data_IF_586996448680
#
_entry.id   IF_586996448680
#
_cell.length_a   1.000
_cell.length_b   1.000
_cell.length_c   1.000
_cell.angle_alpha   90.00
_cell.angle_beta   90.00
_cell.angle_gamma   90.00
#
_symmetry.space_group_name_H-M   'P 1'
#
loop_
_entity.id
_entity.type
_entity.pdbx_description
1 polymer ?
#
# COMPACT_ATOMS: atom_id res chain seq x y z
N UNK A 1 9.69 9.15 43.40
CA UNK A 1 10.92 10.27 42.90
C UNK A 1 11.14 9.26 41.41
N UNK A 2 10.96 10.12 40.91
CA UNK A 2 10.68 9.69 39.31
C UNK A 2 11.89 10.06 39.03
N UNK A 3 12.25 9.20 37.38
CA UNK A 3 13.39 9.19 36.52
C UNK A 3 13.82 8.20 36.02
N UNK A 4 13.66 7.87 34.59
CA UNK A 4 12.73 8.82 33.57
C UNK A 4 13.92 8.90 32.92
N UNK A 5 14.53 7.35 32.51
CA UNK A 5 15.96 7.05 30.80
C UNK A 5 14.86 6.09 30.45
N UNK A 6 14.51 6.35 28.87
CA UNK A 6 14.59 7.77 27.99
C UNK A 6 14.86 6.81 26.92
N UNK A 7 14.04 6.52 26.18
CA UNK A 7 13.46 5.49 24.78
C UNK A 7 14.58 6.30 23.95
N UNK A 8 15.88 6.21 23.51
CA UNK A 8 16.22 6.83 22.08
C UNK A 8 15.98 5.98 20.79
N UNK A 9 14.82 6.68 20.33
CA UNK A 9 14.04 6.54 19.31
C UNK A 9 14.88 7.59 18.17
N UNK A 10 15.34 6.45 17.53
CA UNK A 10 16.32 7.12 16.17
C UNK A 10 15.64 7.49 15.31
N UNK A 11 15.21 8.49 14.56
CA UNK A 11 13.88 8.97 14.36
C UNK A 11 14.78 9.66 12.59
N UNK A 12 15.29 8.03 11.67
CA UNK A 12 15.89 8.21 10.92
C UNK A 12 15.37 7.33 9.79
N UNK A 13 14.02 7.18 9.85
CA UNK A 13 12.99 5.93 9.14
C UNK A 13 12.91 6.89 7.59
N UNK A 14 13.56 7.60 7.29
CA UNK A 14 12.86 8.56 5.77
C UNK A 14 13.82 7.47 4.82
N UNK A 15 12.99 7.45 4.18
CA UNK A 15 13.39 6.48 2.76
C UNK A 15 14.44 7.12 1.92
N UNK A 16 15.37 6.23 1.59
CA UNK A 16 16.30 7.20 0.85
C UNK A 16 16.49 8.19 -0.57
N UNK A 17 14.75 8.19 -0.85
CA UNK A 17 14.14 8.89 -2.11
C UNK A 17 13.57 10.51 -1.19
N UNK A 18 12.70 9.65 -0.04
CA UNK A 18 12.66 11.05 0.60
C UNK A 18 14.01 12.12 1.02
N UNK A 19 14.80 11.32 1.70
CA UNK A 19 15.76 11.71 1.73
C UNK A 19 16.63 12.81 0.64
N UNK A 20 16.66 12.14 -0.64
CA UNK A 20 16.59 12.69 -1.71
C UNK A 20 16.12 13.93 -1.72
N UNK A 21 14.91 14.15 -1.97
CA UNK A 21 13.93 15.26 -2.05
C UNK A 21 14.37 16.34 -1.41
N UNK A 22 14.60 16.44 0.40
CA UNK A 22 15.16 17.14 1.06
C UNK A 22 16.67 17.48 0.79
N UNK A 23 17.21 17.31 0.02
CA UNK A 23 18.77 17.16 -0.29
C UNK A 23 18.55 18.55 -1.83
N UNK A 24 17.92 18.48 -2.29
CA UNK A 24 17.29 19.22 -3.53
C UNK A 24 16.12 20.18 -3.00
N UNK A 25 15.46 20.31 -2.52
CA UNK A 25 14.47 21.05 -1.79
C UNK A 25 15.34 21.96 -0.43
N UNK A 26 16.62 23.07 -0.69
CA UNK A 26 16.99 23.66 0.05
C UNK A 26 16.84 25.06 0.98
N UNK A 27 15.55 25.93 0.46
CA UNK A 27 14.89 26.30 1.11
C UNK A 27 13.78 25.59 1.88
N UNK A 28 13.62 24.74 1.65
CA UNK A 28 12.44 23.86 2.73
C UNK A 28 11.22 23.97 2.21
N UNK A 29 10.67 24.76 1.35
CA UNK A 29 9.52 25.26 1.13
C UNK A 29 8.68 23.94 0.69
N UNK A 30 9.29 22.74 0.58
CA UNK A 30 8.03 21.63 0.12
C UNK A 30 7.68 21.70 -1.34
N UNK A 31 8.56 22.70 -2.66
CA UNK A 31 8.80 22.34 -3.83
C UNK A 31 9.51 22.44 -4.50
N UNK A 32 10.37 21.73 -5.33
CA UNK A 32 11.78 21.28 -6.12
C UNK A 32 11.06 22.27 -7.45
N UNK A 33 11.96 22.98 -7.90
CA UNK A 33 12.08 23.76 -8.81
C UNK A 33 13.10 23.89 -9.80
N UNK A 34 12.80 23.58 -10.99
CA UNK A 34 13.78 23.61 -11.94
C UNK A 34 15.55 24.33 -11.44
N UNK A 35 15.07 26.08 -10.81
CA UNK A 35 16.61 26.01 -10.19
C UNK A 35 17.27 25.35 -9.23
N UNK A 36 16.57 24.54 -8.44
CA UNK A 36 16.90 23.78 -7.00
C UNK A 36 17.38 22.57 -7.77
N UNK A 37 16.91 21.76 -8.68
CA UNK A 37 17.32 20.79 -9.60
C UNK A 37 18.75 21.29 -10.49
N UNK A 38 18.89 22.61 -11.08
CA UNK A 38 20.03 23.00 -11.48
C UNK A 38 21.03 23.39 -10.51
N UNK A 39 20.70 23.93 -9.11
CA UNK A 39 21.37 23.96 -8.51
C UNK A 39 22.55 22.70 -7.95
N UNK A 40 21.36 21.96 -7.69
CA UNK A 40 21.81 20.56 -6.90
C UNK A 40 22.57 20.39 -8.03
N UNK A 41 22.68 19.63 -9.22
CA UNK A 41 23.26 19.22 -10.57
C UNK A 41 24.65 20.03 -10.53
N UNK A 42 24.97 20.98 -10.61
CA UNK A 42 26.00 21.60 -10.03
C UNK A 42 26.91 21.53 -9.27
N UNK A 43 26.21 21.39 -7.79
CA UNK A 43 27.28 21.35 -6.52
C UNK A 43 27.55 20.28 -6.29
N UNK A 44 26.97 18.84 -7.32
CA UNK A 44 27.08 17.38 -6.89
C UNK A 44 28.03 17.33 -8.13
N UNK A 45 28.80 18.04 -8.96
CA UNK A 45 29.03 17.17 -10.50
C UNK A 45 28.72 16.74 -11.22
N UNK A 46 27.22 16.63 -11.13
CA UNK A 46 26.70 16.00 -12.58
C UNK A 46 27.09 16.54 -13.62
N UNK A 47 27.40 15.30 -14.77
CA UNK A 47 27.52 16.14 -16.27
C UNK A 47 26.67 16.13 -17.32
N UNK A 48 25.79 15.28 -16.97
CA UNK A 48 24.59 15.42 -17.63
C UNK A 48 23.17 16.15 -17.98
N UNK A 49 23.68 16.98 -18.84
CA UNK A 49 22.89 18.24 -19.22
C UNK A 49 21.28 17.86 -19.60
N UNK A 50 21.04 16.74 -19.54
CA UNK A 50 19.46 16.61 -19.88
C UNK A 50 18.97 15.90 -18.38
N UNK A 51 19.98 15.61 -17.28
CA UNK A 51 19.30 15.24 -16.10
C UNK A 51 17.94 15.63 -15.84
N UNK A 52 18.27 17.11 -15.28
CA UNK A 52 17.00 17.99 -15.14
C UNK A 52 15.92 17.95 -16.16
N UNK A 53 16.19 17.96 -17.39
CA UNK A 53 14.96 17.58 -18.51
C UNK A 53 14.49 16.39 -18.09
N UNK A 54 15.13 15.56 -17.81
CA UNK A 54 14.56 13.90 -17.85
C UNK A 54 13.90 14.16 -16.65
N UNK A 55 14.48 14.34 -15.43
CA UNK A 55 13.77 14.74 -13.74
C UNK A 55 12.37 15.84 -13.71
N UNK A 56 12.45 16.36 -14.71
CA UNK A 56 11.13 17.70 -14.89
C UNK A 56 9.96 16.78 -15.34
N UNK A 57 10.36 15.93 -17.00
CA UNK A 57 9.40 14.88 -17.88
C UNK A 57 8.90 14.02 -16.48
N UNK A 58 9.68 13.53 -15.47
CA UNK A 58 9.36 12.27 -14.92
C UNK A 58 8.32 12.87 -13.57
N UNK A 59 8.41 13.58 -13.53
CA UNK A 59 7.96 14.49 -11.86
C UNK A 59 7.25 15.43 -12.25
N UNK A 60 7.34 16.41 -12.97
CA UNK A 60 6.14 17.53 -13.30
C UNK A 60 5.30 17.51 -14.27
N UNK A 61 4.32 16.42 -14.38
CA UNK A 61 3.31 16.34 -15.07
C UNK A 61 2.48 17.87 -15.80
N UNK A 62 2.28 18.37 -14.75
CA UNK A 62 1.55 19.43 -15.14
C UNK A 62 2.11 20.61 -15.95
N UNK A 63 3.30 20.67 -16.61
CA UNK A 63 3.88 21.38 -16.99
C UNK A 63 4.30 22.90 -16.15
N UNK A 64 3.88 22.77 -14.76
CA UNK A 64 4.45 23.33 -13.84
C UNK A 64 5.66 24.26 -13.88
N UNK A 65 6.58 23.35 -14.14
CA UNK A 65 8.15 23.21 -13.34
C UNK A 65 8.46 23.44 -12.00
N UNK A 66 7.21 23.14 -11.00
CA UNK A 66 7.22 22.78 -9.76
C UNK A 66 6.99 21.17 -9.75
N UNK A 67 7.86 20.84 -8.78
CA UNK A 67 7.90 18.86 -8.03
C UNK A 67 7.49 19.67 -6.25
N UNK A 68 6.30 19.73 -6.31
CA UNK A 68 5.78 19.39 -4.67
C UNK A 68 6.44 18.08 -4.13
N UNK A 69 6.67 17.94 -3.11
CA UNK A 69 6.79 16.80 -2.20
C UNK A 69 5.77 15.91 -2.26
N UNK A 70 4.86 15.87 -2.22
CA UNK A 70 3.43 14.91 -2.60
C UNK A 70 3.04 14.61 -3.94
N UNK A 71 3.48 15.29 -4.69
CA UNK A 71 3.73 14.73 -6.18
C UNK A 71 5.18 13.73 -6.47
N UNK A 72 6.36 13.99 -5.84
CA UNK A 72 6.67 13.33 -6.00
C UNK A 72 6.81 11.94 -5.22
N UNK A 73 6.48 11.73 -3.83
CA UNK A 73 6.20 10.45 -3.28
C UNK A 73 5.01 10.26 -3.58
N UNK A 74 3.99 10.17 -3.94
CA UNK A 74 2.88 9.29 -5.60
C UNK A 74 3.22 9.23 -6.50
N UNK A 75 4.47 9.70 -6.94
CA UNK A 75 5.20 8.88 -8.40
C UNK A 75 5.90 7.82 -8.02
N UNK A 76 6.71 8.15 -6.86
CA UNK A 76 7.29 7.11 -6.04
C UNK A 76 6.72 5.80 -5.09
N UNK A 77 5.68 5.99 -5.13
CA UNK A 77 4.30 5.24 -4.20
C UNK A 77 4.81 5.61 -2.73
N UNK A 78 5.67 6.33 -2.60
CA UNK A 78 5.30 6.47 -1.02
C UNK A 78 4.62 7.09 -0.08
N UNK A 79 4.75 6.29 1.53
CA UNK A 79 3.39 7.29 2.03
C UNK A 79 3.52 8.50 2.41
N UNK A 80 2.65 9.06 2.13
CA UNK A 80 2.10 10.45 2.84
C UNK A 80 2.01 10.85 3.68
N UNK A 81 3.33 11.16 4.77
CA UNK A 81 2.96 11.38 6.21
C UNK A 81 2.20 12.42 6.95
N UNK A 82 1.08 13.27 6.16
CA UNK A 82 0.36 14.69 6.64
C UNK A 82 -1.17 14.23 7.05
N UNK A 83 -1.32 12.99 6.44
CA UNK A 83 -2.62 12.73 6.60
C UNK A 83 -3.61 12.33 7.84
N UNK A 84 -2.62 12.39 8.63
CA UNK A 84 -3.19 12.09 9.81
C UNK A 84 -3.40 12.81 10.93
N UNK A 85 -3.51 13.99 10.75
CA UNK A 85 -3.55 15.35 11.74
C UNK A 85 -4.91 16.38 11.67
N UNK A 86 -5.47 16.12 10.46
CA UNK A 86 -6.72 17.02 10.32
C UNK A 86 -8.15 16.22 9.89
N UNK A 87 -8.67 15.76 10.91
CA UNK A 87 -9.97 15.48 10.74
C UNK A 87 -10.32 15.08 12.08
N UNK A 88 -10.46 16.12 13.13
CA UNK A 88 -11.17 16.29 14.26
C UNK A 88 -12.19 17.20 14.17
N UNK A 89 -13.17 17.22 13.84
CA UNK A 89 -15.03 18.42 14.45
C UNK A 89 -15.82 18.21 13.23
N UNK A 90 -16.59 17.41 13.70
CA UNK A 90 -18.45 17.69 12.92
C UNK A 90 -18.59 17.00 11.21
N UNK A 91 -19.19 16.25 11.12
CA UNK A 91 -20.57 15.92 10.73
C UNK A 91 -21.54 14.67 11.40
N UNK A 92 -22.55 15.13 12.04
CA UNK A 92 -23.85 14.64 12.68
C UNK A 92 -24.39 13.72 11.71
N UNK A 93 -24.06 12.33 11.10
CA UNK A 93 -25.11 11.74 10.77
C UNK A 93 -24.85 10.37 11.12
N UNK A 94 -25.13 9.64 11.95
CA UNK A 94 -25.27 7.98 12.13
C UNK A 94 -25.23 7.26 10.88
N UNK A 95 -24.11 7.47 10.52
CA UNK A 95 -23.35 6.27 9.41
C UNK A 95 -23.79 4.73 9.98
N UNK A 96 -23.98 4.01 9.29
CA UNK A 96 -24.04 2.46 9.90
C UNK A 96 -22.40 1.95 9.79
N UNK A 97 -22.22 0.98 10.91
CA UNK A 97 -21.10 0.74 11.32
C UNK A 97 -20.18 -0.26 10.27
N UNK A 98 -19.46 1.15 9.21
CA UNK A 98 -18.57 0.57 8.52
C UNK A 98 -17.37 -0.21 9.41
N UNK A 99 -16.82 -0.98 8.75
CA UNK A 99 -16.40 -2.17 9.21
C UNK A 99 -14.78 -1.56 9.43
N UNK A 100 -14.45 -0.43 9.54
CA UNK A 100 -13.26 0.33 9.43
C UNK A 100 -12.23 0.57 10.75
N UNK A 101 -12.81 -0.56 11.70
CA UNK A 101 -12.13 -0.86 12.55
C UNK A 101 -11.16 -2.09 12.74
N UNK A 102 -10.97 -2.54 11.81
CA UNK A 102 -10.25 -3.73 11.08
C UNK A 102 -9.03 -2.53 11.20
N UNK A 103 -7.94 -2.76 11.94
CA UNK A 103 -6.91 -1.28 11.75
C UNK A 103 -6.27 -1.82 10.41
N UNK A 104 -5.99 -0.36 9.50
CA UNK A 104 -5.17 -0.31 8.53
C UNK A 104 -4.06 -0.73 9.09
N UNK A 105 -3.13 -0.60 9.63
CA UNK A 105 -2.20 -1.64 10.63
C UNK A 105 -1.58 -2.87 9.93
N UNK A 106 -2.55 -3.61 9.06
CA UNK A 106 -2.66 -4.99 9.27
C UNK A 106 -2.14 -5.70 7.54
N UNK A 107 -2.20 -4.47 6.39
CA UNK A 107 -2.11 -5.29 5.25
C UNK A 107 -1.03 -4.66 4.75
N UNK A 108 -0.33 -5.79 4.47
CA UNK A 108 1.28 -5.88 4.45
C UNK A 108 1.20 -6.52 2.77
N UNK A 109 1.90 -5.51 1.45
CA UNK A 109 2.43 -6.46 0.23
C UNK A 109 3.24 -7.18 0.80
N UNK A 110 3.63 -8.09 0.18
CA UNK A 110 4.32 -9.02 -0.42
C UNK A 110 5.18 -9.01 -1.69
N UNK A 111 4.06 -9.46 -2.59
CA UNK A 111 5.03 -8.97 -4.17
C UNK A 111 3.85 -9.10 -5.15
N UNK A 112 3.62 -7.84 -5.92
CA UNK A 112 2.83 -7.79 -6.70
C UNK A 112 3.19 -7.22 -8.54
N UNK A 113 2.80 -8.06 -9.17
CA UNK A 113 2.70 -7.93 -10.85
C UNK A 113 1.69 -7.18 -11.44
N UNK A 114 0.22 -7.16 -10.79
CA UNK A 114 -0.90 -6.22 -11.30
C UNK A 114 -0.71 -4.53 -10.87
N UNK A 115 -1.28 -3.89 -11.49
CA UNK A 115 -1.62 -2.60 -11.48
C UNK A 115 -1.74 -2.32 -9.74
N UNK A 116 -1.95 -0.95 -9.34
CA UNK A 116 -1.65 -0.71 -7.74
C UNK A 116 -3.45 -0.66 -7.88
N UNK A 117 -4.17 0.28 -8.55
CA UNK A 117 -5.52 0.39 -8.67
C UNK A 117 -6.19 -0.90 -8.58
N UNK A 118 -5.80 -2.11 -9.49
CA UNK A 118 -6.32 -3.45 -9.64
C UNK A 118 -5.81 -4.24 -7.66
N UNK A 119 -4.56 -4.32 -7.15
CA UNK A 119 -4.41 -4.70 -5.97
C UNK A 119 -5.38 -3.62 -4.92
N UNK A 120 -5.53 -2.64 -5.38
CA UNK A 120 -6.54 -2.16 -3.95
C UNK A 120 -7.70 -2.49 -4.19
N UNK A 121 -8.53 -2.74 -5.48
CA UNK A 121 -9.80 -3.33 -5.53
C UNK A 121 -9.66 -4.67 -4.82
N UNK A 122 -8.57 -5.81 -5.53
CA UNK A 122 -8.40 -6.92 -5.02
C UNK A 122 -8.74 -6.92 -3.49
N UNK A 123 -7.92 -6.31 -2.51
CA UNK A 123 -7.59 -5.93 -1.18
C UNK A 123 -8.48 -5.86 -0.61
N UNK A 124 -9.62 -4.62 -1.19
CA UNK A 124 -11.22 -4.36 -0.42
C UNK A 124 -11.75 -5.70 -0.38
N UNK A 125 -11.79 -6.10 -1.77
CA UNK A 125 -12.76 -7.32 -1.89
C UNK A 125 -12.58 -8.51 -1.03
N UNK A 126 -11.16 -8.67 -0.47
CA UNK A 126 -10.86 -9.31 0.58
C UNK A 126 -10.64 -9.28 1.70
N UNK A 127 -11.04 -8.26 2.22
CA UNK A 127 -11.10 -7.62 3.23
C UNK A 127 -13.07 -7.53 3.93
N UNK A 128 -13.41 -7.42 2.54
CA UNK A 128 -14.90 -7.39 2.67
C UNK A 128 -15.48 -9.17 3.14
N UNK A 129 -14.88 -10.13 2.35
CA UNK A 129 -15.28 -11.83 2.14
C UNK A 129 -15.00 -11.97 3.48
N UNK A 130 -13.57 -11.27 4.14
CA UNK A 130 -13.08 -11.77 5.75
C UNK A 130 -14.59 -11.49 6.55
N UNK A 131 -14.88 -10.21 6.41
CA UNK A 131 -16.20 -9.41 7.45
C UNK A 131 -17.30 -10.80 7.11
N UNK A 132 -17.42 -11.00 5.90
CA UNK A 132 -18.52 -11.54 5.42
C UNK A 132 -18.86 -12.82 6.04
N UNK A 133 -17.78 -13.87 5.97
CA UNK A 133 -17.22 -15.10 6.24
C UNK A 133 -17.13 -15.18 7.66
N UNK A 134 -16.58 -14.52 8.44
CA UNK A 134 -16.18 -14.38 9.41
C UNK A 134 -17.61 -14.40 10.38
N UNK A 135 -18.61 -13.35 10.55
CA UNK A 135 -20.11 -13.03 11.25
C UNK A 135 -20.68 -14.51 10.65
N UNK A 136 -20.72 -14.80 9.02
CA UNK A 136 -21.79 -16.24 9.44
C UNK A 136 -21.23 -17.48 9.92
N UNK A 137 -19.56 -17.72 10.20
CA UNK A 137 -19.81 -18.82 11.07
C UNK A 137 -19.30 -19.12 12.15
N UNK A 138 -20.25 -18.34 13.05
CA UNK A 138 -20.53 -18.35 14.50
C UNK A 138 -20.90 -19.67 14.74
N UNK A 139 -20.39 -20.50 15.59
CA UNK A 139 -20.55 -21.72 16.31
C UNK A 139 -21.07 -21.50 18.26
N UNK A 140 -22.10 -22.24 18.10
CA UNK A 140 -22.13 -22.17 19.35
C UNK A 140 -22.35 -23.19 20.02
N UNK A 141 -20.59 -23.50 20.84
CA UNK A 141 -20.43 -24.39 21.67
C UNK A 141 -19.75 -24.11 22.71
N UNK A 142 -20.42 -24.84 23.85
CA UNK A 142 -20.31 -24.29 25.61
C UNK A 142 -20.04 -23.13 25.85
N UNK A 143 -21.14 -22.30 25.86
CA UNK A 143 -20.96 -20.76 26.36
C UNK A 143 -20.19 -19.80 25.55
N UNK A 144 -19.53 -20.01 24.91
CA UNK A 144 -18.73 -18.79 24.51
C UNK A 144 -18.73 -18.84 22.95
N UNK A 145 -19.00 -17.63 22.20
CA UNK A 145 -18.94 -17.59 20.85
C UNK A 145 -17.83 -17.27 20.42
N UNK A 146 -17.03 -18.60 19.78
CA UNK A 146 -16.10 -18.06 18.98
C UNK A 146 -16.37 -17.83 17.59
N UNK A 147 -16.18 -16.85 17.32
CA UNK A 147 -16.25 -16.05 16.00
C UNK A 147 -14.96 -17.05 15.27
N UNK A 148 -15.03 -17.66 13.67
CA UNK A 148 -14.15 -18.22 13.18
C UNK A 148 -14.23 -17.85 11.62
N UNK A 149 -13.22 -17.31 11.32
CA UNK A 149 -12.67 -16.95 10.02
C UNK A 149 -12.91 -18.12 9.24
N UNK A 150 -13.89 -18.32 7.65
CA UNK A 150 -13.92 -19.34 7.01
C UNK A 150 -13.25 -19.09 5.85
N UNK A 151 -11.70 -20.10 5.97
CA UNK A 151 -10.42 -19.21 4.48
C UNK A 151 -10.96 -20.21 3.41
N UNK A 152 -12.08 -21.55 3.66
CA UNK A 152 -12.01 -22.30 2.53
C UNK A 152 -13.01 -21.25 1.41
N UNK A 153 -13.89 -21.24 2.19
CA UNK A 153 -15.40 -20.51 1.96
C UNK A 153 -14.77 -19.13 1.40
N UNK A 154 -13.55 -18.30 2.02
CA UNK A 154 -13.02 -17.48 1.43
C UNK A 154 -12.42 -17.07 0.34
N UNK A 155 -11.42 -18.46 0.00
CA UNK A 155 -10.52 -18.77 -0.88
C UNK A 155 -11.84 -18.69 -2.35
N UNK A 156 -12.29 -19.57 -2.16
CA UNK A 156 -13.41 -19.66 -2.69
C UNK A 156 -14.25 -18.94 -3.76
N UNK A 157 -14.82 -17.87 -3.03
CA UNK A 157 -15.43 -16.60 -2.96
C UNK A 157 -14.69 -15.65 -3.82
N UNK A 158 -13.14 -15.67 -3.32
CA UNK A 158 -12.54 -14.69 -4.12
C UNK A 158 -11.47 -15.21 -5.10
N UNK A 159 -11.86 -16.11 -5.64
CA UNK A 159 -11.50 -17.31 -6.89
C UNK A 159 -12.19 -16.65 -7.87
N UNK A 160 -13.67 -16.73 -7.36
CA UNK A 160 -14.58 -16.78 -8.25
C UNK A 160 -15.02 -15.24 -8.69
N UNK A 161 -14.73 -14.34 -8.22
CA UNK A 161 -14.66 -12.75 -7.82
C UNK A 161 -13.72 -12.54 -8.83
N UNK A 162 -12.14 -12.86 -8.38
CA UNK A 162 -11.39 -12.56 -9.52
C UNK A 162 -11.25 -13.01 -11.11
N UNK A 163 -11.87 -14.45 -11.10
CA UNK A 163 -11.94 -15.19 -12.87
C UNK A 163 -13.38 -14.42 -13.35
N UNK A 164 -14.05 -13.65 -12.54
CA UNK A 164 -15.38 -12.93 -13.32
C UNK A 164 -14.84 -11.55 -13.51
N UNK A 165 -13.68 -10.62 -12.57
CA UNK A 165 -13.34 -9.69 -12.73
C UNK A 165 -12.04 -9.26 -14.35
N UNK A 166 -11.03 -10.19 -13.95
CA UNK A 166 -9.91 -10.48 -14.54
C UNK A 166 -9.76 -11.29 -15.40
N UNK A 167 -10.87 -12.32 -15.61
CA UNK A 167 -10.46 -13.63 -16.40
C UNK A 167 -10.37 -14.97 -16.19
N UNK A 168 -10.20 -15.94 -16.84
CA UNK A 168 -9.86 -17.23 -15.67
C UNK A 168 -8.33 -17.95 -16.25
N UNK A 169 -7.51 -18.36 -16.04
CA UNK A 169 -8.07 -18.98 -14.19
C UNK A 169 -7.12 -18.71 -13.13
N UNK A 170 -7.62 -18.48 -12.25
CA UNK A 170 -6.60 -18.09 -11.00
C UNK A 170 -6.79 -18.93 -9.76
N UNK A 171 -5.57 -18.67 -9.16
CA UNK A 171 -5.30 -19.42 -8.13
C UNK A 171 -5.76 -18.60 -6.93
N UNK A 172 -5.88 -19.52 -5.98
CA UNK A 172 -5.97 -18.36 -4.70
C UNK A 172 -5.81 -19.29 -3.78
N UNK A 173 -4.82 -19.36 -3.09
CA UNK A 173 -4.18 -19.75 -1.75
C UNK A 173 -4.55 -18.60 -0.63
N UNK A 174 -4.87 -19.07 0.69
CA UNK A 174 -5.01 -18.28 2.05
C UNK A 174 -3.44 -19.02 2.86
N UNK A 175 -2.77 -18.79 3.38
CA UNK A 175 -1.86 -19.51 4.41
C UNK A 175 -1.93 -18.53 5.86
N UNK A 176 -1.89 -19.56 6.42
CA UNK A 176 -1.36 -18.87 8.32
C UNK A 176 0.06 -19.74 8.98
N UNK A 177 0.88 -18.44 8.26
CA UNK A 177 2.28 -18.93 8.69
C UNK A 177 3.55 -18.64 7.71
N UNK A 178 4.45 -19.02 7.26
CA UNK A 178 5.67 -19.13 6.21
C UNK A 178 5.47 -19.90 5.09
N UNK A 179 5.63 -19.62 4.19
CA UNK A 179 5.34 -20.28 2.61
C UNK A 179 6.47 -20.12 1.96
N UNK A 180 7.13 -21.07 0.95
CA UNK A 180 7.96 -20.97 -0.21
C UNK A 180 7.74 -21.30 -1.54
N UNK A 181 7.58 -20.52 -2.21
CA UNK A 181 6.92 -21.08 -4.08
C UNK A 181 7.66 -20.81 -5.00
N UNK A 182 7.96 -21.56 -6.03
CA UNK A 182 8.38 -20.83 -7.10
C UNK A 182 6.95 -21.34 -8.05
N UNK A 183 6.63 -20.13 -8.80
CA UNK A 183 5.56 -20.22 -9.83
C UNK A 183 5.95 -19.37 -11.18
N UNK A 184 4.99 -19.50 -12.44
CA UNK A 184 4.46 -18.80 -13.44
C UNK A 184 3.30 -18.38 -13.84
N UNK A 185 3.27 -17.17 -13.99
CA UNK A 185 1.88 -16.47 -13.75
C UNK A 185 1.90 -15.49 -15.36
N UNK A 186 0.47 -15.07 -15.92
CA UNK A 186 0.28 -13.97 -16.88
C UNK A 186 0.73 -12.83 -16.09
N UNK A 187 1.55 -12.17 -17.55
CA UNK A 187 1.80 -10.88 -17.15
C UNK A 187 0.63 -9.39 -16.38
N UNK A 188 0.83 -8.81 -15.08
CA UNK A 188 -0.18 -8.46 -14.25
C UNK A 188 -1.13 -8.93 -13.80
N UNK A 189 -1.23 -10.24 -13.32
CA UNK A 189 -1.94 -11.35 -13.09
C UNK A 189 -1.07 -11.78 -11.80
N UNK A 190 -0.65 -11.43 -11.00
CA UNK A 190 -0.29 -11.54 -9.61
C UNK A 190 -0.16 -10.60 -8.14
N UNK A 191 -0.86 -11.13 -7.38
CA UNK A 191 -0.75 -10.21 -6.17
C UNK A 191 -0.23 -11.76 -5.03
N UNK A 192 0.22 -11.20 -3.95
CA UNK A 192 0.16 -11.77 -2.40
C UNK A 192 0.63 -10.48 -1.49
N UNK A 193 -0.24 -10.37 -0.61
CA UNK A 193 -0.34 -9.47 0.41
C UNK A 193 -1.03 -10.32 1.98
N UNK A 194 -0.49 -9.64 2.63
CA UNK A 194 -0.94 -10.29 4.31
C UNK A 194 -1.76 -9.10 5.04
N UNK A 195 -3.05 -9.56 5.26
CA UNK A 195 -4.17 -9.22 6.18
C UNK A 195 -3.59 -9.72 7.78
N UNK A 196 -3.86 -9.09 8.87
CA UNK A 196 -3.29 -10.29 10.22
C UNK A 196 -2.60 -10.84 9.97
N UNK A 197 -3.13 -11.98 10.09
CA UNK A 197 -2.05 -13.30 10.23
C UNK A 197 -2.54 -14.18 9.20
N UNK A 198 -3.02 -13.66 7.78
CA UNK A 198 -3.56 -14.55 6.42
C UNK A 198 -2.72 -14.24 5.61
N UNK A 199 -2.20 -14.75 5.12
CA UNK A 199 -1.25 -14.78 3.69
C UNK A 199 -1.76 -14.85 2.70
N UNK A 200 -2.54 -14.28 1.50
CA UNK A 200 -3.43 -14.51 0.16
C UNK A 200 -2.18 -14.59 -0.61
N UNK A 201 -2.24 -15.10 -1.55
CA UNK A 201 -1.35 -15.96 -2.69
C UNK A 201 -1.78 -15.89 -3.73
N UNK A 202 -2.20 -14.82 -4.82
CA UNK A 202 -3.08 -14.83 -6.00
C UNK A 202 -2.35 -14.90 -6.73
N UNK A 203 -2.53 -15.19 -7.92
CA UNK A 203 -2.00 -15.29 -9.51
C UNK A 203 -2.80 -16.08 -10.51
N UNK A 204 -2.84 -15.39 -11.83
CA UNK A 204 -3.76 -16.30 -12.97
C UNK A 204 -2.48 -16.66 -13.87
N UNK A 205 -3.20 -18.13 -14.56
CA UNK A 205 -2.34 -18.60 -15.30
C UNK A 205 -3.04 -19.17 -16.95
N UNK A 206 -1.95 -18.99 -17.79
CA UNK A 206 -2.25 -18.32 -19.07
C UNK A 206 -3.54 -19.70 -19.33
N UNK A 207 -4.75 -19.66 -20.02
CA UNK A 207 -5.54 -20.65 -20.83
C UNK A 207 -4.87 -21.18 -21.78
N UNK A 208 -4.86 -22.39 -21.58
CA UNK A 208 -4.03 -23.22 -23.12
C UNK A 208 -5.38 -23.22 -24.37
#
# INVERSE_FOLDING_TARGET
MNTGEGIVVDFNESDPFTQAFYEIDTDSDGIITRADLEQFVRNNDFVDENLVKSWMKLFDTSESDLITIQLYKKKLGLPDEERDRTNSSHSSFPEPPSYATMRASEIRIISASMPAINQAEVIEESCRLIATNTEGSSSFCGGNRTIKFNESQTAANLRQWLELRFGRVWHVIIVQGSYWMHYSHEIDCSLQFQIGSHVFLLWRTPSG
#
